data_IF_113467450068
#
_entry.id   IF_113467450068
#
_cell.length_a   1.000
_cell.length_b   1.000
_cell.length_c   1.000
_cell.angle_alpha   90.00
_cell.angle_beta   90.00
_cell.angle_gamma   90.00
#
_symmetry.space_group_name_H-M   'P 1'
#
loop_
_entity.id
_entity.type
_entity.pdbx_description
1 polymer ?
#
# COMPACT_ATOMS: atom_id res chain seq x y z
N UNK A 1 1.07 2.89 -29.21
CA UNK A 1 -0.35 3.27 -28.28
C UNK A 1 0.06 4.16 -26.85
N UNK A 2 -0.48 5.38 -26.38
CA UNK A 2 -0.09 6.30 -25.52
C UNK A 2 -0.77 5.63 -24.61
N UNK A 3 0.13 5.52 -23.26
CA UNK A 3 -1.12 5.12 -21.97
C UNK A 3 -1.61 6.08 -21.82
N UNK A 4 -2.72 5.74 -21.45
CA UNK A 4 -3.48 7.18 -20.97
C UNK A 4 -3.31 7.35 -19.74
N UNK A 5 -3.18 8.86 -19.68
CA UNK A 5 -2.55 9.27 -18.23
C UNK A 5 -4.10 8.89 -17.51
N UNK A 6 -3.57 8.72 -16.16
CA UNK A 6 -4.59 8.55 -15.57
C UNK A 6 -4.77 10.04 -14.36
N UNK A 7 -5.66 10.52 -15.20
CA UNK A 7 -6.42 11.71 -14.70
C UNK A 7 -6.65 11.51 -12.87
N UNK A 8 -5.81 11.19 -12.15
CA UNK A 8 -6.45 11.11 -10.65
C UNK A 8 -5.71 11.40 -9.96
N UNK A 9 -6.15 11.37 -8.35
CA UNK A 9 -4.89 11.72 -7.63
C UNK A 9 -4.38 10.22 -6.60
N UNK A 10 -2.86 11.03 -6.57
CA UNK A 10 -2.03 9.64 -6.51
C UNK A 10 -1.91 9.59 -4.69
N UNK A 11 -1.85 7.90 -4.46
CA UNK A 11 -1.93 7.82 -2.98
C UNK A 11 -0.48 7.37 -2.50
N UNK A 12 -0.27 7.82 -1.48
CA UNK A 12 1.41 7.16 -0.85
C UNK A 12 0.64 5.92 -0.25
N UNK A 13 0.77 4.47 -0.35
CA UNK A 13 0.85 3.49 1.04
C UNK A 13 2.03 2.92 1.11
N UNK A 14 1.61 2.90 2.32
CA UNK A 14 3.18 1.96 2.95
C UNK A 14 1.97 1.60 4.43
N UNK A 15 2.82 -0.08 4.20
CA UNK A 15 2.64 -1.42 5.10
C UNK A 15 3.57 -1.73 6.19
N UNK A 16 3.47 -2.09 7.01
CA UNK A 16 4.49 -2.58 7.84
C UNK A 16 3.49 -4.29 8.48
N UNK A 17 4.09 -5.60 8.10
CA UNK A 17 3.49 -6.69 8.01
C UNK A 17 4.67 -7.11 9.92
N UNK A 18 3.96 -7.05 10.71
CA UNK A 18 4.74 -8.11 11.91
C UNK A 18 5.15 -9.77 11.86
N UNK A 19 6.77 -9.99 11.81
CA UNK A 19 7.32 -10.79 12.04
C UNK A 19 6.45 -11.52 13.35
N UNK A 20 5.21 -12.07 12.58
CA UNK A 20 4.64 -13.18 13.71
C UNK A 20 3.21 -13.93 12.88
N UNK A 21 3.01 -14.61 13.11
CA UNK A 21 1.55 -15.21 13.38
C UNK A 21 0.43 -14.73 14.14
N UNK A 22 -0.57 -14.24 13.39
CA UNK A 22 -1.71 -13.81 13.82
C UNK A 22 -2.78 -14.19 13.76
N UNK A 23 -4.21 -13.86 14.54
CA UNK A 23 -5.63 -14.48 13.86
C UNK A 23 -6.08 -14.20 12.19
N UNK A 24 -5.15 -13.94 11.78
CA UNK A 24 -5.62 -13.66 10.14
C UNK A 24 -4.99 -14.19 9.26
N UNK A 25 -3.67 -15.24 10.11
CA UNK A 25 -2.49 -15.58 9.32
C UNK A 25 -1.55 -15.39 9.24
N UNK A 26 -0.75 -16.15 8.77
CA UNK A 26 0.84 -16.13 8.39
C UNK A 26 1.33 -15.05 8.06
N UNK A 27 2.76 -14.51 8.43
CA UNK A 27 2.98 -12.88 7.39
C UNK A 27 3.00 -12.79 6.30
N UNK A 28 3.72 -14.21 5.73
CA UNK A 28 3.85 -14.14 4.22
C UNK A 28 2.53 -14.24 3.67
N UNK A 29 1.54 -14.86 4.34
CA UNK A 29 -0.02 -14.66 4.07
C UNK A 29 -1.06 -13.30 3.94
N UNK A 30 -0.41 -12.63 4.53
CA UNK A 30 -0.64 -11.19 4.71
C UNK A 30 -0.31 -10.65 3.98
N UNK A 31 1.21 -10.41 3.81
CA UNK A 31 1.78 -10.23 3.08
C UNK A 31 1.39 -10.06 1.33
N UNK A 32 1.38 -11.25 0.76
CA UNK A 32 0.99 -11.85 -0.20
C UNK A 32 -0.58 -11.34 -0.44
N UNK A 33 -1.41 -11.16 0.18
CA UNK A 33 -3.06 -10.56 0.25
C UNK A 33 -2.95 -9.12 -0.06
N UNK A 34 -1.96 -8.20 0.85
CA UNK A 34 -2.17 -6.80 0.64
C UNK A 34 -1.25 -6.39 -0.73
N UNK A 35 -0.02 -7.29 -1.00
CA UNK A 35 0.28 -7.04 -2.63
C UNK A 35 -0.48 -7.41 -3.66
N UNK A 36 -1.15 -8.39 -3.36
CA UNK A 36 -1.78 -8.99 -4.44
C UNK A 36 -3.00 -8.13 -5.06
N UNK A 37 -3.51 -7.08 -4.18
CA UNK A 37 -4.75 -6.14 -4.06
C UNK A 37 -4.08 -4.90 -4.91
N UNK A 38 -2.86 -4.76 -3.93
CA UNK A 38 -2.16 -3.21 -4.77
C UNK A 38 -1.45 -3.53 -6.72
N UNK A 39 -1.60 -5.17 -6.69
CA UNK A 39 -1.07 -5.43 -7.82
C UNK A 39 -2.24 -5.36 -8.66
N UNK A 40 -3.57 -5.78 -8.42
CA UNK A 40 -4.37 -5.53 -9.25
C UNK A 40 -4.91 -3.83 -9.52
N UNK A 41 -4.38 -3.12 -8.49
CA UNK A 41 -4.79 -1.53 -8.49
C UNK A 41 -4.20 -1.56 -10.15
N UNK A 42 -4.30 -0.47 -11.31
CA UNK A 42 -4.66 -0.62 -12.61
C UNK A 42 -3.20 0.51 -12.91
N UNK A 43 -2.89 1.31 -11.53
CA UNK A 43 -1.94 2.41 -11.70
C UNK A 43 -0.91 2.25 -10.25
N UNK A 44 -0.55 0.91 -9.51
CA UNK A 44 -0.16 0.69 -8.65
C UNK A 44 1.81 0.67 -9.20
N UNK A 45 2.42 1.22 -8.47
CA UNK A 45 3.95 1.34 -8.65
C UNK A 45 4.51 1.41 -7.46
N UNK A 46 5.38 0.09 -6.71
CA UNK A 46 6.25 -0.14 -5.78
C UNK A 46 7.28 1.13 -6.22
N UNK A 47 7.56 1.58 -4.92
CA UNK A 47 8.52 2.98 -4.94
C UNK A 47 9.99 2.17 -4.19
N UNK A 48 9.78 1.69 -3.19
CA UNK A 48 10.89 1.10 -1.68
C UNK A 48 10.80 -0.16 -1.15
N UNK A 49 10.98 -0.79 -0.85
CA UNK A 49 11.75 -1.85 0.19
C UNK A 49 12.43 -1.01 1.22
N UNK A 50 12.13 -0.82 2.94
CA UNK A 50 12.98 -0.58 3.45
C UNK A 50 12.66 -1.54 5.14
N UNK A 51 14.38 -1.33 5.65
CA UNK A 51 13.75 -2.54 6.94
C UNK A 51 13.10 -2.34 8.56
N UNK A 52 12.44 -2.21 8.71
CA UNK A 52 12.45 -2.45 10.12
C UNK A 52 11.96 -3.28 11.09
N UNK A 53 12.81 -3.24 12.24
CA UNK A 53 12.79 -3.89 12.89
C UNK A 53 11.59 -4.59 13.79
N UNK A 54 11.34 -6.23 13.71
CA UNK A 54 9.96 -6.92 13.87
C UNK A 54 9.13 -6.69 12.94
N UNK A 55 9.48 -6.24 11.48
CA UNK A 55 8.69 -6.32 10.52
C UNK A 55 9.35 -7.31 9.47
N UNK A 56 8.68 -8.11 8.69
CA UNK A 56 9.68 -8.59 7.54
C UNK A 56 8.81 -8.13 5.94
N UNK A 57 8.19 -7.16 5.95
CA UNK A 57 7.41 -7.04 4.37
C UNK A 57 6.91 -5.25 5.23
N UNK A 58 7.96 -4.24 4.90
CA UNK A 58 7.74 -2.88 4.55
C UNK A 58 7.96 -2.47 3.24
N UNK A 59 6.72 -1.54 2.64
CA UNK A 59 6.50 -0.95 1.57
C UNK A 59 6.02 -0.12 1.36
N UNK A 60 6.84 0.94 0.34
CA UNK A 60 5.73 2.03 0.06
C UNK A 60 5.22 1.92 -1.53
N UNK A 61 4.51 2.11 -1.98
CA UNK A 61 3.48 2.06 -3.24
C UNK A 61 2.99 3.49 -3.06
N UNK A 62 3.08 3.79 -4.83
CA UNK A 62 2.26 5.27 -5.25
C UNK A 62 1.19 4.54 -5.99
N UNK A 63 -0.43 5.27 -5.67
CA UNK A 63 -1.35 3.97 -6.29
C UNK A 63 -2.06 5.31 -7.30
N UNK A 64 -2.43 5.54 -8.28
CA UNK A 64 -3.43 6.49 -8.88
C UNK A 64 -4.68 5.73 -8.76
N UNK A 65 -5.63 6.97 -8.34
CA UNK A 65 -7.39 6.50 -8.58
C UNK A 65 -7.69 8.01 -8.89
N UNK A 66 -9.00 7.53 -10.11
CA UNK A 66 -9.55 8.53 -10.38
C UNK A 66 -10.64 8.40 -9.64
N UNK A 67 -11.19 7.24 -8.80
CA UNK A 67 -12.71 7.16 -8.12
C UNK A 67 -12.55 7.30 -6.85
N UNK A 68 -11.47 6.31 -6.49
CA UNK A 68 -11.31 5.95 -4.74
C UNK A 68 -10.71 7.43 -3.90
N UNK A 69 -11.38 7.63 -2.44
CA UNK A 69 -10.79 8.64 -1.93
C UNK A 69 -9.86 7.45 -1.10
N UNK A 70 -8.75 8.77 -0.03
CA UNK A 70 -7.48 7.53 0.79
C UNK A 70 -8.18 6.40 1.82
N UNK A 71 -9.51 7.05 2.35
CA UNK A 71 -10.22 6.20 3.04
C UNK A 71 -10.78 4.64 2.18
N UNK A 72 -11.54 4.76 0.82
CA UNK A 72 -11.85 3.89 0.30
C UNK A 72 -11.08 2.94 0.11
N UNK A 73 -9.62 3.32 -0.69
CA UNK A 73 -8.55 2.88 -0.62
C UNK A 73 -8.07 1.96 0.81
N UNK A 74 -7.77 2.54 1.91
CA UNK A 74 -7.60 2.27 3.01
C UNK A 74 -8.52 0.84 3.57
N UNK A 75 -9.66 0.87 3.09
CA UNK A 75 -10.71 -0.06 3.29
C UNK A 75 -10.77 -0.97 2.67
N UNK A 76 -10.60 -1.18 1.56
CA UNK A 76 -9.71 -2.39 0.52
C UNK A 76 -8.30 -2.88 1.22
N UNK A 77 -7.95 -2.31 1.56
CA UNK A 77 -6.21 -2.68 1.94
C UNK A 77 -6.12 -3.15 3.00
N UNK A 78 -7.06 -2.79 4.00
CA UNK A 78 -6.71 -3.14 5.16
C UNK A 78 -7.40 -4.73 5.60
N UNK A 79 -8.03 -5.37 4.65
CA UNK A 79 -8.17 -7.21 4.27
C UNK A 79 -7.79 -7.91 5.31
N UNK A 80 -6.74 -8.27 5.39
CA UNK A 80 -5.97 -9.54 6.52
C UNK A 80 -5.25 -8.73 7.29
N UNK A 81 -4.94 -7.56 7.41
CA UNK A 81 -4.24 -7.11 8.31
C UNK A 81 -5.03 -6.87 9.54
N UNK A 82 -4.15 -7.45 10.59
CA UNK A 82 -4.56 -7.44 11.72
C UNK A 82 -4.13 -6.20 12.72
N UNK A 83 -5.27 -5.55 13.19
CA UNK A 83 -5.33 -4.67 14.33
C UNK A 83 -4.19 -4.30 15.18
N UNK A 84 -3.18 -3.25 15.49
CA UNK A 84 -2.55 -3.46 16.75
C UNK A 84 -1.27 -4.33 16.45
N UNK A 85 -1.07 -4.83 15.09
CA UNK A 85 -0.28 -5.77 14.59
C UNK A 85 0.66 -5.59 13.25
N UNK A 86 -0.13 -5.47 12.57
CA UNK A 86 -0.02 -4.72 11.53
C UNK A 86 -0.15 -3.50 11.20
N UNK A 87 0.65 -2.56 10.45
CA UNK A 87 0.55 -0.89 10.41
C UNK A 87 0.16 -1.10 8.83
N UNK A 88 -0.84 0.04 8.51
CA UNK A 88 -1.01 1.09 7.48
C UNK A 88 -1.38 2.16 7.57
N UNK A 89 -1.05 2.86 6.04
CA UNK A 89 -0.90 3.94 5.96
C UNK A 89 -1.48 4.79 4.86
N UNK A 90 -2.29 5.57 4.53
CA UNK A 90 -2.96 5.98 3.24
C UNK A 90 -2.70 6.55 2.90
N UNK A 91 -2.60 8.13 2.18
CA UNK A 91 -2.40 9.60 2.00
C UNK A 91 -2.13 9.99 1.30
N UNK A 92 -3.00 10.79 0.50
CA UNK A 92 -2.82 11.59 -0.92
C UNK A 92 -1.64 12.50 -0.74
N UNK A 93 -0.82 12.49 -1.81
CA UNK A 93 -0.04 12.88 -2.49
C UNK A 93 -0.31 14.58 -3.31
N UNK A 94 -0.17 15.12 -3.05
CA UNK A 94 -0.02 16.53 -3.79
C UNK A 94 0.87 16.42 -5.04
N UNK A 95 0.28 16.82 -5.83
CA UNK A 95 1.45 16.81 -7.26
C UNK A 95 2.36 17.31 -7.02
N UNK A 96 2.65 18.47 -5.85
CA UNK A 96 3.85 19.67 -5.58
C UNK A 96 4.70 19.03 -5.15
N UNK A 97 4.49 18.10 -4.13
CA UNK A 97 5.91 17.69 -3.09
C UNK A 97 6.00 16.41 -3.33
N UNK A 98 6.11 15.86 -4.25
CA UNK A 98 7.42 14.98 -5.12
C UNK A 98 8.37 15.28 -5.42
N UNK A 99 9.19 15.36 -4.15
CA UNK A 99 10.77 15.06 -4.90
C UNK A 99 11.82 13.90 -4.73
N UNK A 100 11.68 13.57 -5.54
CA UNK A 100 12.76 12.23 -5.84
C UNK A 100 14.51 13.63 -5.59
N UNK A 101 15.36 12.59 -4.76
CA UNK A 101 16.10 13.26 -4.06
C UNK A 101 16.95 11.68 -5.05
#
# INVERSE_FOLDING_TARGET
MRAAEIIGKTYQVVYRIADQDTTSGTPEERYNDITGRLKKMEAATREDEFEDAGHVATSTWLVKSNKARAADLLAELRGRLTANKDLLLVAEVVKGNRAQI
#
